data_IF_451597550940
#
_entry.id   IF_451597550940
#
_cell.length_a   1.000
_cell.length_b   1.000
_cell.length_c   1.000
_cell.angle_alpha   90.00
_cell.angle_beta   90.00
_cell.angle_gamma   90.00
#
_symmetry.space_group_name_H-M   'P 1'
#
loop_
_entity.id
_entity.type
_entity.pdbx_description
1 polymer ?
#
# COMPACT_ATOMS: atom_id res chain seq x y z
N UNK A 1 -10.27 -31.10 -13.15
CA UNK A 1 -9.20 -31.42 -14.51
C UNK A 1 -9.30 -33.00 -14.45
N UNK A 2 -9.88 -33.62 -15.33
CA UNK A 2 -10.06 -35.31 -14.75
C UNK A 2 -8.64 -35.81 -14.74
N UNK A 3 -8.86 -36.41 -13.62
CA UNK A 3 -7.40 -36.86 -13.60
C UNK A 3 -7.14 -38.45 -14.38
N UNK A 4 -8.22 -38.66 -14.81
CA UNK A 4 -8.22 -39.81 -15.88
C UNK A 4 -8.07 -39.59 -16.97
N UNK A 5 -7.91 -38.15 -17.79
CA UNK A 5 -7.42 -37.83 -18.80
C UNK A 5 -6.54 -36.27 -18.92
N UNK A 6 -5.17 -36.46 -18.66
CA UNK A 6 -4.67 -35.22 -18.02
C UNK A 6 -4.70 -34.51 -19.44
N UNK A 7 -4.80 -33.25 -19.38
CA UNK A 7 -4.86 -32.09 -20.32
C UNK A 7 -3.88 -31.10 -19.53
N UNK A 8 -2.84 -30.44 -20.70
CA UNK A 8 -2.29 -29.49 -20.49
C UNK A 8 -2.88 -28.48 -19.48
N UNK A 9 -2.20 -27.72 -19.01
CA UNK A 9 -3.00 -26.71 -17.99
C UNK A 9 -2.04 -25.23 -17.76
N UNK A 10 -2.54 -24.43 -18.47
CA UNK A 10 -2.02 -22.91 -18.22
C UNK A 10 -2.76 -22.23 -16.82
N UNK A 11 -1.47 -21.96 -16.32
CA UNK A 11 -2.79 -21.07 -15.10
C UNK A 11 -2.07 -19.54 -15.09
N UNK A 12 -2.88 -18.60 -15.56
CA UNK A 12 -2.41 -17.01 -15.54
C UNK A 12 -2.98 -16.52 -14.24
N UNK A 13 -2.17 -16.13 -13.69
CA UNK A 13 -2.49 -15.21 -11.79
C UNK A 13 -1.31 -13.83 -11.86
N UNK A 14 -1.85 -13.04 -11.17
CA UNK A 14 -1.49 -12.22 -10.38
C UNK A 14 -0.26 -12.52 -9.48
N UNK A 15 -0.30 -11.77 -8.15
CA UNK A 15 0.50 -11.99 -6.80
C UNK A 15 -0.33 -12.95 -6.10
N UNK A 16 -1.51 -13.31 -6.30
CA UNK A 16 -2.09 -14.16 -5.80
C UNK A 16 -1.98 -15.32 -5.34
N UNK A 17 -1.27 -16.16 -5.94
CA UNK A 17 -1.09 -17.35 -5.91
C UNK A 17 0.33 -17.89 -5.37
N UNK A 18 0.74 -16.44 -4.81
CA UNK A 18 2.11 -16.75 -3.75
C UNK A 18 1.67 -16.86 -2.35
N UNK A 19 0.87 -16.21 -2.20
CA UNK A 19 0.02 -16.87 -0.81
C UNK A 19 -0.54 -18.05 -0.61
N UNK A 20 -0.77 -19.10 0.32
CA UNK A 20 -1.55 -20.00 0.77
C UNK A 20 -2.57 -21.12 -0.32
N UNK A 21 -1.97 -21.33 -1.71
CA UNK A 21 -2.36 -22.06 -2.22
C UNK A 21 -1.79 -22.95 -2.43
N UNK A 22 -1.87 -24.40 -1.95
CA UNK A 22 -0.82 -25.96 -2.76
C UNK A 22 -0.88 -26.21 -4.34
N UNK A 23 -0.37 -25.50 -5.19
CA UNK A 23 -0.27 -25.69 -6.33
C UNK A 23 1.38 -26.27 -6.85
N UNK A 24 1.24 -27.01 -7.69
CA UNK A 24 2.67 -27.81 -8.72
C UNK A 24 2.91 -28.12 -9.70
N UNK A 25 3.15 -26.41 -10.24
CA UNK A 25 3.66 -26.69 -11.70
C UNK A 25 5.45 -26.94 -12.51
N UNK A 26 4.80 -27.67 -13.36
CA UNK A 26 6.65 -28.11 -13.97
C UNK A 26 7.07 -27.16 -14.62
N UNK A 27 6.60 -26.15 -14.66
CA UNK A 27 7.14 -24.55 -15.36
C UNK A 27 6.43 -23.21 -15.05
N UNK A 28 7.48 -22.66 -14.17
CA UNK A 28 6.78 -20.93 -13.72
C UNK A 28 7.35 -20.00 -14.67
N UNK A 29 6.72 -18.99 -14.64
CA UNK A 29 7.01 -17.61 -16.17
C UNK A 29 6.56 -16.19 -15.10
N UNK A 30 6.96 -15.58 -15.25
CA UNK A 30 7.00 -14.65 -14.21
C UNK A 30 7.49 -13.59 -14.63
N UNK A 31 7.04 -11.99 -14.80
CA UNK A 31 7.53 -10.50 -14.69
C UNK A 31 8.88 -10.24 -13.70
N UNK A 32 9.84 -10.05 -14.06
CA UNK A 32 10.51 -9.66 -13.14
C UNK A 32 10.39 -8.59 -11.74
N UNK A 33 10.80 -9.15 -10.80
CA UNK A 33 10.69 -8.60 -9.25
C UNK A 33 11.60 -8.38 -8.50
N UNK A 34 11.29 -8.52 -6.87
CA UNK A 34 11.72 -8.71 -5.68
C UNK A 34 12.62 -10.18 -5.78
N UNK A 35 13.20 -10.28 -5.12
CA UNK A 35 14.27 -12.31 -5.32
C UNK A 35 13.49 -12.80 -4.51
N UNK A 36 12.96 -12.17 -3.43
CA UNK A 36 11.68 -12.96 -2.64
C UNK A 36 10.38 -13.46 -3.17
N UNK A 37 10.05 -12.66 -3.91
CA UNK A 37 9.06 -12.77 -4.74
C UNK A 37 9.13 -13.95 -5.76
N UNK A 38 10.34 -14.08 -6.88
CA UNK A 38 10.90 -14.98 -7.51
C UNK A 38 11.01 -15.89 -6.69
N UNK A 39 11.84 -16.47 -5.54
CA UNK A 39 11.52 -17.45 -4.63
C UNK A 39 10.64 -18.01 -4.50
N UNK A 40 9.65 -17.27 -3.77
CA UNK A 40 8.12 -17.93 -3.36
C UNK A 40 7.24 -18.18 -5.19
N UNK A 41 7.50 -18.04 -5.80
CA UNK A 41 6.82 -18.69 -7.34
C UNK A 41 7.69 -19.65 -7.68
N UNK A 42 9.03 -19.69 -7.34
CA UNK A 42 10.02 -20.98 -7.66
C UNK A 42 9.40 -22.01 -6.65
N UNK A 43 9.02 -22.30 -5.39
CA UNK A 43 8.56 -22.81 -4.09
C UNK A 43 6.60 -23.55 -4.86
N UNK A 44 6.90 -23.07 -6.42
CA UNK A 44 5.22 -23.29 -6.43
C UNK A 44 5.66 -24.27 -7.80
N UNK A 45 7.12 -24.79 -8.17
CA UNK A 45 7.80 -25.16 -9.41
C UNK A 45 8.31 -26.01 -9.00
N UNK A 46 7.89 -27.35 -9.65
CA UNK A 46 8.27 -28.63 -9.17
C UNK A 46 8.20 -29.25 -7.44
N UNK A 47 7.10 -28.43 -6.56
CA UNK A 47 7.10 -28.86 -5.38
C UNK A 47 6.72 -29.90 -4.71
N UNK A 48 6.29 -30.77 -5.45
CA UNK A 48 5.84 -32.04 -5.32
C UNK A 48 7.64 -33.44 -5.59
N UNK A 49 8.24 -33.24 -6.40
CA UNK A 49 9.40 -33.20 -6.84
C UNK A 49 9.15 -34.44 -7.75
N UNK A 50 7.99 -34.38 -8.24
CA UNK A 50 7.55 -35.46 -9.12
C UNK A 50 8.43 -35.30 -10.40
N UNK A 51 9.45 -34.32 -10.75
CA UNK A 51 9.87 -33.98 -12.08
C UNK A 51 11.50 -33.95 -11.60
N UNK A 52 11.91 -34.42 -12.51
CA UNK A 52 13.82 -34.51 -12.57
C UNK A 52 14.35 -32.81 -12.09
N UNK A 53 13.22 -32.01 -12.90
CA UNK A 53 13.63 -30.69 -12.90
C UNK A 53 12.74 -29.21 -13.14
N UNK A 54 12.16 -28.59 -12.67
CA UNK A 54 11.60 -27.09 -12.18
C UNK A 54 11.89 -25.86 -12.83
N UNK A 55 11.30 -25.89 -14.46
CA UNK A 55 11.87 -24.45 -14.71
C UNK A 55 10.88 -22.82 -14.11
N UNK A 56 12.08 -21.79 -13.84
CA UNK A 56 11.61 -20.51 -13.45
C UNK A 56 11.96 -19.39 -14.84
N UNK A 57 11.16 -18.95 -15.45
CA UNK A 57 11.14 -17.99 -16.51
C UNK A 57 11.18 -16.92 -15.77
N UNK A 58 12.33 -15.83 -15.75
CA UNK A 58 11.89 -14.83 -15.50
C UNK A 58 11.77 -13.61 -16.99
N UNK A 59 10.81 -12.78 -16.99
CA UNK A 59 10.68 -12.14 -18.00
C UNK A 59 10.91 -10.34 -17.82
N UNK A 60 11.70 -10.00 -18.21
CA UNK A 60 12.31 -8.36 -17.90
C UNK A 60 11.71 -7.81 -19.31
N UNK A 61 10.60 -7.02 -18.67
CA UNK A 61 9.60 -5.90 -19.89
C UNK A 61 10.68 -4.73 -19.86
N UNK A 62 10.47 -4.28 -21.05
CA UNK A 62 11.40 -2.81 -21.07
C UNK A 62 10.77 -1.77 -20.85
N UNK A 63 9.34 -1.93 -21.22
CA UNK A 63 8.25 -0.70 -20.82
C UNK A 63 7.04 -0.76 -19.42
N UNK A 64 7.67 -1.58 -18.48
CA UNK A 64 6.63 -1.64 -17.54
C UNK A 64 6.07 -0.70 -16.43
N UNK A 65 5.34 -0.02 -16.92
CA UNK A 65 5.07 1.07 -16.14
C UNK A 65 4.35 0.79 -14.25
N UNK A 66 5.66 0.63 -13.53
CA UNK A 66 5.12 0.39 -12.62
C UNK A 66 4.17 1.59 -11.86
N UNK A 67 3.04 1.72 -11.57
CA UNK A 67 2.52 3.12 -10.45
C UNK A 67 3.33 3.30 -9.92
N UNK A 68 3.98 5.05 -10.05
CA UNK A 68 4.34 5.20 -9.38
C UNK A 68 4.42 5.53 -7.58
N UNK A 69 3.50 4.96 -7.11
CA UNK A 69 2.62 4.34 -5.93
C UNK A 69 3.25 3.38 -5.05
N UNK A 70 3.82 2.67 -5.86
CA UNK A 70 4.42 1.35 -5.54
C UNK A 70 5.96 1.35 -5.33
N UNK A 71 6.66 2.03 -5.05
CA UNK A 71 8.03 2.29 -4.68
C UNK A 71 8.88 0.32 -4.20
N UNK A 72 7.76 0.06 -3.18
CA UNK A 72 8.59 -0.94 -2.90
C UNK A 72 8.74 -2.13 -3.52
N UNK A 73 7.54 -1.81 -4.85
CA UNK A 73 8.11 -3.63 -5.82
C UNK A 73 9.12 -2.27 -7.20
N UNK A 74 9.17 -2.03 -7.16
CA UNK A 74 9.70 -0.79 -7.95
C UNK A 74 11.78 -1.47 -7.86
N UNK A 75 11.84 -1.03 -6.05
CA UNK A 75 13.27 -1.04 -5.56
C UNK A 75 13.49 -2.37 -5.36
N UNK A 76 12.88 -3.61 -4.85
CA UNK A 76 12.64 -4.55 -5.24
C UNK A 76 13.47 -5.38 -6.49
N UNK A 77 12.64 -5.31 -7.28
CA UNK A 77 12.98 -5.42 -9.11
C UNK A 77 14.16 -4.54 -9.01
N UNK A 78 14.59 -3.46 -9.31
CA UNK A 78 15.65 -2.88 -9.40
C UNK A 78 16.87 -3.79 -8.48
N UNK A 79 17.02 -4.01 -7.53
CA UNK A 79 18.02 -4.65 -6.81
C UNK A 79 18.07 -6.03 -7.39
N UNK A 80 17.35 -6.41 -7.66
CA UNK A 80 17.32 -8.05 -8.37
C UNK A 80 18.21 -7.54 -9.50
N UNK A 81 17.69 -6.63 -9.96
CA UNK A 81 17.76 -7.18 -11.64
C UNK A 81 19.56 -6.59 -11.70
N UNK A 82 19.79 -5.18 -10.74
CA UNK A 82 21.03 -4.57 -10.90
C UNK A 82 22.05 -4.58 -9.98
N UNK A 83 21.60 -5.56 -9.12
CA UNK A 83 22.68 -6.37 -7.59
C UNK A 83 22.53 -7.65 -8.43
N UNK A 84 21.55 -8.53 -7.87
CA UNK A 84 21.62 -10.09 -7.82
C UNK A 84 22.08 -11.00 -8.72
N UNK A 85 21.57 -10.47 -9.90
CA UNK A 85 21.35 -11.32 -11.35
C UNK A 85 22.93 -11.06 -11.66
N UNK A 86 23.27 -9.58 -11.48
CA UNK A 86 24.99 -9.37 -12.22
C UNK A 86 25.81 -9.65 -11.38
N UNK A 87 25.90 -9.23 -10.03
CA UNK A 87 26.74 -10.11 -9.42
C UNK A 87 26.95 -11.87 -9.34
N UNK A 88 25.91 -12.31 -9.43
CA UNK A 88 25.79 -13.89 -9.44
C UNK A 88 26.13 -14.16 -11.13
N UNK A 89 26.04 -13.00 -11.95
CA UNK A 89 26.57 -13.65 -13.59
C UNK A 89 27.82 -13.53 -13.58
N UNK A 90 28.71 -12.69 -12.54
CA UNK A 90 29.95 -11.84 -12.35
C UNK A 90 30.86 -12.91 -11.79
N UNK A 91 29.82 -13.47 -10.09
CA UNK A 91 30.68 -14.07 -9.10
C UNK A 91 29.67 -15.22 -8.49
N UNK A 92 29.23 -16.56 -9.32
CA UNK A 92 28.39 -17.27 -8.87
C UNK A 92 28.77 -18.08 -7.41
N UNK A 93 30.28 -17.80 -7.17
CA UNK A 93 30.22 -18.81 -6.02
C UNK A 93 29.85 -18.42 -4.55
N UNK A 94 29.94 -17.05 -5.22
CA UNK A 94 29.47 -15.72 -3.48
C UNK A 94 28.02 -16.20 -3.27
N UNK A 95 26.94 -16.95 -4.47
CA UNK A 95 25.87 -17.17 -4.18
C UNK A 95 25.39 -19.13 -4.19
N UNK A 96 26.72 -19.72 -4.01
CA UNK A 96 26.36 -21.26 -4.00
C UNK A 96 25.87 -21.86 -5.38
N UNK A 97 26.64 -21.18 -6.61
CA UNK A 97 25.98 -21.59 -7.87
C UNK A 97 24.47 -21.19 -7.74
N UNK A 98 23.90 -20.69 -6.89
CA UNK A 98 22.30 -20.65 -6.73
C UNK A 98 21.84 -19.58 -6.69
N UNK A 99 20.87 -18.82 -7.37
CA UNK A 99 20.43 -17.61 -7.51
C UNK A 99 18.84 -17.55 -6.31
N UNK A 100 18.35 -18.53 -5.71
CA UNK A 100 17.69 -19.12 -4.94
C UNK A 100 18.10 -19.36 -3.05
N UNK A 101 19.90 -19.49 -3.31
CA UNK A 101 20.44 -19.60 -2.39
C UNK A 101 19.99 -18.84 -1.33
N UNK A 102 20.41 -18.98 0.47
CA UNK A 102 19.90 -18.21 1.09
C UNK A 102 21.04 -17.28 1.49
N UNK A 103 22.23 -16.95 0.68
CA UNK A 103 23.29 -16.02 0.32
C UNK A 103 22.88 -14.96 -0.43
N UNK A 104 22.11 -15.23 -1.46
CA UNK A 104 21.84 -14.53 -2.26
C UNK A 104 20.29 -13.59 -1.83
N UNK A 105 19.59 -14.24 -0.85
CA UNK A 105 18.17 -14.10 -0.46
C UNK A 105 19.13 -12.85 0.81
N UNK A 106 20.24 -13.20 1.50
CA UNK A 106 20.57 -12.03 2.33
C UNK A 106 21.34 -11.23 1.89
N UNK A 107 21.77 -11.12 1.13
CA UNK A 107 22.58 -10.26 0.28
C UNK A 107 21.00 -9.18 -0.66
N UNK A 108 20.10 -9.75 -1.05
CA UNK A 108 19.09 -9.31 -1.65
C UNK A 108 18.55 -8.18 -0.41
N UNK A 109 18.39 -8.94 0.63
CA UNK A 109 17.80 -7.64 1.86
C UNK A 109 18.71 -7.21 2.12
N UNK A 110 20.07 -7.39 2.60
CA UNK A 110 21.00 -6.37 2.70
C UNK A 110 20.45 -4.64 1.92
N UNK A 111 20.68 -5.47 0.67
CA UNK A 111 20.39 -4.10 -0.26
C UNK A 111 19.30 -3.26 -0.01
N UNK A 112 18.08 -4.03 -0.07
CA UNK A 112 16.96 -3.46 0.52
C UNK A 112 16.67 -3.24 1.23
N UNK A 113 17.55 -2.92 2.71
CA UNK A 113 16.51 -2.77 4.17
C UNK A 113 17.84 -1.48 4.15
N UNK A 114 19.54 -1.98 3.19
CA UNK A 114 19.97 -0.23 3.07
C UNK A 114 19.44 1.02 2.46
N UNK A 115 18.96 0.58 1.48
CA UNK A 115 18.28 1.45 0.28
C UNK A 115 16.85 2.45 1.41
N UNK A 116 15.95 1.19 2.03
CA UNK A 116 15.37 1.58 3.14
C UNK A 116 15.64 2.37 4.40
N UNK A 117 16.77 2.38 4.61
CA UNK A 117 17.57 2.69 6.34
C UNK A 117 16.40 3.83 6.63
N UNK A 118 16.65 5.33 5.69
CA UNK A 118 15.67 6.24 6.30
C UNK A 118 14.08 5.76 6.55
N UNK A 119 13.31 5.19 5.80
CA UNK A 119 11.83 4.62 6.24
C UNK A 119 11.92 3.69 7.17
N UNK A 120 12.66 3.26 7.45
CA UNK A 120 12.28 2.20 8.76
C UNK A 120 12.41 2.84 9.87
N UNK A 121 12.55 3.75 10.05
CA UNK A 121 12.27 4.81 11.37
C UNK A 121 10.65 5.34 11.20
N UNK A 122 10.20 4.88 12.73
CA UNK A 122 9.03 6.21 13.05
C UNK A 122 9.23 7.28 13.10
N UNK A 123 9.51 8.30 12.47
CA UNK A 123 9.61 9.80 13.30
C UNK A 123 9.26 10.48 14.15
N UNK A 124 8.82 10.88 15.11
CA UNK A 124 8.35 11.29 16.23
C UNK A 124 8.80 12.89 15.93
N UNK A 125 7.97 13.93 15.55
CA UNK A 125 7.70 14.81 15.57
C UNK A 125 7.35 15.58 17.13
N UNK A 126 8.51 16.86 18.06
CA UNK A 126 8.26 17.32 18.73
C UNK A 126 7.16 18.61 18.73
N UNK A 127 7.06 19.15 17.34
CA UNK A 127 5.32 20.23 16.98
C UNK A 127 4.56 19.53 16.65
N UNK A 128 4.61 18.23 16.69
CA UNK A 128 2.95 17.16 15.99
C UNK A 128 2.64 16.72 17.20
N UNK A 129 3.28 16.25 17.93
CA UNK A 129 2.98 15.82 19.17
C UNK A 129 2.44 17.33 20.53
N UNK A 130 2.99 18.31 20.25
CA UNK A 130 2.75 19.32 21.09
C UNK A 130 1.31 19.76 20.49
N UNK A 131 1.58 19.68 19.38
CA UNK A 131 -0.25 20.35 18.42
C UNK A 131 -1.37 18.80 19.20
N UNK A 132 -0.76 17.66 19.64
CA UNK A 132 -2.25 17.10 20.07
C UNK A 132 -2.11 16.36 21.26
N UNK A 133 -1.31 16.79 22.18
CA UNK A 133 -0.76 16.35 23.65
C UNK A 133 -0.49 18.20 24.52
N UNK A 134 -1.32 19.35 24.17
CA UNK A 134 -1.16 20.76 24.35
C UNK A 134 -0.36 20.93 25.76
N UNK A 135 -0.46 20.21 27.13
CA UNK A 135 -0.10 20.43 28.01
C UNK A 135 1.21 19.48 28.70
N UNK A 136 1.08 18.23 27.59
CA UNK A 136 1.98 17.08 28.44
C UNK A 136 2.59 16.52 27.01
N UNK A 137 3.58 17.81 26.89
CA UNK A 137 4.83 17.12 25.86
C UNK A 137 6.36 16.83 26.37
N UNK A 138 6.64 15.12 26.85
CA UNK A 138 7.81 14.89 26.81
C UNK A 138 8.44 15.17 25.56
N UNK A 139 8.28 15.02 24.08
CA UNK A 139 9.06 15.46 22.88
C UNK A 139 9.33 16.89 23.05
N UNK A 140 10.54 17.40 23.32
CA UNK A 140 10.91 18.54 22.89
C UNK A 140 11.98 18.54 22.04
N UNK A 141 12.29 17.86 21.17
CA UNK A 141 13.11 17.74 20.24
C UNK A 141 12.73 16.60 18.91
N UNK A 142 12.69 16.56 17.62
CA UNK A 142 12.60 15.37 16.90
C UNK A 142 13.43 13.64 16.99
N UNK A 143 12.42 13.46 17.18
CA UNK A 143 13.21 11.57 17.07
C UNK A 143 12.64 10.52 16.88
N UNK A 144 12.98 9.68 16.98
CA UNK A 144 12.42 8.32 16.43
C UNK A 144 11.39 7.84 17.54
N UNK A 145 10.75 7.13 17.06
CA UNK A 145 9.50 5.42 18.33
C UNK A 145 11.31 4.85 19.29
N UNK A 146 11.96 4.46 17.79
CA UNK A 146 13.29 3.53 18.21
C UNK A 146 13.94 3.84 19.53
N UNK A 147 14.11 5.33 19.16
CA UNK A 147 14.88 6.19 20.24
C UNK A 147 13.96 6.11 21.68
N UNK A 148 12.88 6.78 21.60
CA UNK A 148 11.55 6.30 23.10
C UNK A 148 11.94 5.23 23.12
N UNK A 149 12.09 4.08 22.70
CA UNK A 149 11.71 2.84 22.95
C UNK A 149 13.11 2.01 23.33
N UNK A 150 13.96 2.64 23.45
CA UNK A 150 15.51 2.88 23.66
C UNK A 150 16.53 3.48 24.30
N UNK A 151 17.33 4.55 24.37
CA UNK A 151 18.30 4.99 24.94
C UNK A 151 17.61 6.21 25.30
N UNK A 152 16.36 6.53 24.29
CA UNK A 152 15.66 8.48 24.32
C UNK A 152 16.86 9.20 24.73
N UNK A 153 18.19 9.80 24.02
CA UNK A 153 19.09 10.36 24.10
C UNK A 153 18.60 11.29 23.53
N UNK A 154 17.76 11.64 22.98
CA UNK A 154 17.61 13.69 22.55
C UNK A 154 16.74 14.24 23.81
N UNK A 155 15.90 13.07 24.24
CA UNK A 155 15.22 13.64 25.81
C UNK A 155 16.51 14.11 26.70
N UNK A 156 17.50 12.64 27.02
CA UNK A 156 18.38 12.98 27.91
C UNK A 156 19.55 14.10 27.24
N UNK A 157 19.67 14.02 26.44
CA UNK A 157 20.66 15.97 25.91
C UNK A 157 19.93 17.11 26.10
N UNK A 158 18.53 16.71 26.21
CA UNK A 158 17.21 18.36 26.64
C UNK A 158 17.70 18.49 27.77
N UNK A 159 17.55 17.23 28.31
CA UNK A 159 17.08 17.43 30.09
C UNK A 159 18.34 17.88 30.68
N UNK A 160 20.04 17.37 29.98
CA UNK A 160 21.06 18.03 30.68
C UNK A 160 21.35 19.45 29.74
N UNK A 161 21.14 20.05 29.22
CA UNK A 161 20.85 21.24 28.74
C UNK A 161 20.48 22.28 29.25
N UNK A 162 19.09 21.93 29.86
CA UNK A 162 17.91 22.67 30.00
C UNK A 162 17.94 22.60 31.96
N UNK A 163 18.31 21.47 32.64
CA UNK A 163 18.18 21.39 33.89
C UNK A 163 19.75 21.13 34.18
N UNK A 164 20.86 21.89 34.58
CA UNK A 164 22.20 21.82 35.36
C UNK A 164 22.19 20.46 36.28
N UNK A 165 22.98 19.62 35.12
CA UNK A 165 23.68 18.72 35.41
C UNK A 165 23.02 17.71 37.12
N UNK A 166 22.33 16.81 37.11
CA UNK A 166 22.35 15.53 38.17
C UNK A 166 21.07 15.14 37.58
N UNK A 167 20.34 15.21 36.20
CA UNK A 167 19.00 15.04 36.51
C UNK A 167 18.47 13.21 35.86
N UNK A 168 19.72 12.29 35.08
CA UNK A 168 19.87 11.05 34.54
C UNK A 168 20.51 10.27 35.11
N UNK A 169 20.49 9.99 36.82
CA UNK A 169 20.55 9.11 37.33
C UNK A 169 19.96 7.69 37.08
N UNK A 170 18.98 8.06 36.30
CA UNK A 170 17.67 6.74 35.84
C UNK A 170 18.77 5.55 35.36
N UNK A 171 18.64 4.63 35.54
CA UNK A 171 18.99 3.50 34.89
C UNK A 171 18.03 3.01 33.64
N UNK A 172 16.72 3.51 33.52
CA UNK A 172 16.36 3.08 32.38
C UNK A 172 15.20 5.03 32.09
N UNK A 173 15.57 4.95 30.62
CA UNK A 173 15.57 6.36 29.93
C UNK A 173 14.48 5.80 29.11
N UNK A 174 14.12 4.97 28.61
CA UNK A 174 12.58 4.65 27.56
C UNK A 174 11.52 6.19 27.85
N UNK A 175 10.66 6.09 27.00
CA UNK A 175 9.58 7.28 27.08
C UNK A 175 8.16 6.06 26.28
N UNK A 176 8.17 4.98 27.15
CA UNK A 176 6.99 4.49 26.58
C UNK A 176 5.74 4.62 26.37
N UNK A 177 5.37 5.19 27.48
CA UNK A 177 4.11 6.16 27.15
C UNK A 177 3.94 7.01 25.74
N UNK A 178 5.25 7.98 25.81
CA UNK A 178 5.36 8.77 24.44
C UNK A 178 5.29 8.55 23.41
N UNK A 179 6.00 7.01 23.35
CA UNK A 179 6.18 5.95 22.24
C UNK A 179 4.78 5.85 21.70
N UNK A 180 4.01 5.09 22.57
CA UNK A 180 2.16 4.57 22.41
C UNK A 180 1.65 5.56 22.09
N UNK A 181 1.96 7.04 22.48
CA UNK A 181 0.64 8.42 21.91
C UNK A 181 1.14 8.80 20.71
N UNK A 182 2.86 8.71 20.60
CA UNK A 182 3.09 8.61 19.36
C UNK A 182 2.73 8.19 17.69
N UNK A 183 3.05 6.71 17.81
CA UNK A 183 2.70 5.77 17.14
C UNK A 183 1.37 5.49 16.52
N UNK A 184 0.76 5.60 15.15
CA UNK A 184 -0.62 5.42 14.65
C UNK A 184 -0.31 4.45 14.04
N UNK A 185 -1.09 3.94 14.28
CA UNK A 185 -0.90 2.10 13.44
C UNK A 185 -1.63 2.24 11.79
N UNK A 186 -2.54 3.39 11.51
CA UNK A 186 -2.88 3.67 10.31
C UNK A 186 -2.85 5.02 10.25
N UNK A 187 -2.31 5.76 9.42
CA UNK A 187 -1.87 6.92 9.44
C UNK A 187 -2.54 7.24 8.25
N UNK A 188 -3.11 6.57 7.01
CA UNK A 188 -3.85 7.54 5.90
C UNK A 188 -5.18 7.24 6.04
N UNK A 189 -5.69 8.95 6.44
CA UNK A 189 -7.48 8.89 6.42
C UNK A 189 -8.30 8.83 5.17
N UNK A 190 -8.46 7.49 4.73
CA UNK A 190 -8.98 7.56 3.54
C UNK A 190 -10.22 8.52 3.34
N UNK A 191 -10.33 9.29 2.53
CA UNK A 191 -11.58 10.52 2.20
C UNK A 191 -12.55 9.32 1.84
N UNK A 192 -13.76 8.94 2.30
CA UNK A 192 -15.01 8.72 1.45
C UNK A 192 -15.51 9.06 0.22
N UNK A 193 -15.57 8.74 -0.97
CA UNK A 193 -16.29 9.35 -2.24
C UNK A 193 -17.23 8.77 -2.37
N UNK A 194 -18.46 9.58 -2.63
CA UNK A 194 -19.56 9.23 -3.05
C UNK A 194 -19.78 8.49 -4.75
N UNK A 195 -19.73 7.45 -5.24
CA UNK A 195 -19.82 6.65 -6.55
C UNK A 195 -21.36 6.68 -7.04
N UNK A 196 -21.49 6.97 -8.26
CA UNK A 196 -22.92 7.14 -8.96
C UNK A 196 -22.69 5.62 -9.76
N UNK A 197 -22.55 4.51 -8.78
CA UNK A 197 -22.67 3.34 -8.87
C UNK A 197 -24.09 2.83 -8.70
N UNK A 198 -24.78 1.52 -9.40
CA UNK A 198 -25.42 0.90 -9.60
C UNK A 198 -25.53 -0.44 -10.34
N UNK A 199 -25.83 -1.36 -10.14
CA UNK A 199 -25.83 -2.76 -10.79
C UNK A 199 -27.45 -2.34 -11.89
N UNK A 200 -28.04 -1.82 -11.61
CA UNK A 200 -29.88 -1.44 -11.82
C UNK A 200 -30.10 -0.42 -12.02
N UNK A 201 -29.31 0.66 -12.72
CA UNK A 201 -29.85 1.90 -13.35
C UNK A 201 -29.60 3.01 -12.17
N UNK A 202 -29.09 3.93 -11.66
CA UNK A 202 -28.47 4.98 -11.20
C UNK A 202 -28.80 5.56 -9.86
N UNK A 203 -29.50 4.52 -9.26
CA UNK A 203 -29.55 4.37 -7.68
C UNK A 203 -28.37 5.51 -7.03
N UNK A 204 -26.88 5.24 -7.33
CA UNK A 204 -26.12 5.86 -6.88
C UNK A 204 -26.27 7.34 -6.93
N UNK A 205 -26.75 8.13 -8.20
CA UNK A 205 -26.78 9.51 -8.66
C UNK A 205 -27.87 10.11 -7.59
N UNK A 206 -28.82 9.31 -8.18
CA UNK A 206 -30.48 10.08 -7.02
C UNK A 206 -29.58 9.57 -5.78
N UNK A 207 -29.36 8.99 -5.04
CA UNK A 207 -28.72 9.23 -3.30
C UNK A 207 -27.71 9.98 -3.05
N UNK A 208 -26.76 10.68 -4.46
CA UNK A 208 -25.85 11.89 -4.26
C UNK A 208 -26.71 12.90 -4.42
N UNK A 209 -28.01 12.77 -4.97
CA UNK A 209 -28.80 14.14 -5.45
C UNK A 209 -29.75 14.23 -3.88
N UNK A 210 -30.13 13.05 -3.76
CA UNK A 210 -31.23 13.06 -1.90
C UNK A 210 -30.29 13.29 -1.02
N UNK A 211 -29.31 13.40 -1.09
CA UNK A 211 -28.37 13.65 -0.37
C UNK A 211 -27.68 15.84 -0.17
N UNK A 212 -27.45 15.77 -1.33
CA UNK A 212 -27.19 17.25 -1.82
C UNK A 212 -28.73 18.17 -1.56
N UNK A 213 -29.96 17.56 -1.62
CA UNK A 213 -31.04 18.13 -1.31
C UNK A 213 -31.07 18.14 0.54
N UNK A 214 -30.86 17.17 1.48
CA UNK A 214 -30.56 17.82 2.84
C UNK A 214 -30.20 18.90 2.97
N UNK A 215 -28.67 19.34 2.21
CA UNK A 215 -28.54 20.17 2.50
C UNK A 215 -29.19 21.47 2.06
N UNK A 216 -30.00 22.07 1.34
CA UNK A 216 -30.21 22.57 0.74
C UNK A 216 -31.69 22.97 1.12
N UNK A 217 -32.32 22.49 1.92
CA UNK A 217 -33.52 22.38 2.68
C UNK A 217 -33.51 22.30 4.07
N UNK A 218 -33.46 23.09 4.98
CA UNK A 218 -33.89 23.24 6.36
C UNK A 218 -34.80 22.39 7.45
N UNK A 219 -35.85 22.41 5.97
CA UNK A 219 -37.05 21.85 6.66
C UNK A 219 -37.06 20.18 6.98
N UNK A 220 -35.99 19.33 6.76
CA UNK A 220 -35.60 18.16 6.53
C UNK A 220 -35.26 17.60 8.13
N UNK A 221 -35.60 16.40 8.53
CA UNK A 221 -35.70 16.34 10.07
C UNK A 221 -34.12 15.78 10.25
N UNK A 222 -33.51 15.49 11.61
CA UNK A 222 -32.58 15.26 11.86
C UNK A 222 -32.53 13.50 11.78
N UNK A 223 -33.67 13.05 12.29
CA UNK A 223 -33.65 11.70 11.63
C UNK A 223 -34.26 11.42 9.94
N UNK A 224 -34.59 12.13 9.23
CA UNK A 224 -34.11 12.05 7.78
C UNK A 224 -32.59 11.84 7.59
N UNK A 225 -32.12 13.14 7.56
CA UNK A 225 -30.77 13.01 7.41
C UNK A 225 -29.98 12.40 7.93
N UNK A 226 -30.20 11.34 9.01
CA UNK A 226 -29.31 9.98 9.60
C UNK A 226 -29.77 8.98 8.51
N UNK A 227 -30.43 9.05 8.29
CA UNK A 227 -31.29 8.01 7.17
C UNK A 227 -30.73 7.85 5.80
N UNK A 228 -30.71 9.41 5.37
CA UNK A 228 -30.15 9.41 4.15
C UNK A 228 -28.33 8.95 3.97
N UNK A 229 -27.61 9.69 5.18
CA UNK A 229 -26.73 9.48 4.95
C UNK A 229 -26.25 7.70 5.28
N UNK A 230 -27.30 7.17 6.10
CA UNK A 230 -26.95 5.71 6.24
C UNK A 230 -27.50 5.34 4.62
N UNK A 231 -27.81 5.65 4.38
CA UNK A 231 -27.90 4.97 2.41
C UNK A 231 -26.80 5.24 1.68
N UNK A 232 -26.07 6.31 1.84
CA UNK A 232 -25.03 7.22 1.14
C UNK A 232 -24.00 6.20 0.96
N UNK A 233 -23.53 5.67 2.42
CA UNK A 233 -22.67 5.21 3.13
C UNK A 233 -21.98 3.94 2.37
N UNK A 234 -23.27 3.01 1.56
CA UNK A 234 -23.38 1.73 0.75
C UNK A 234 -22.47 2.24 -0.48
N UNK A 235 -22.78 3.38 -0.87
CA UNK A 235 -21.78 3.83 -2.06
C UNK A 235 -21.11 4.71 -2.04
N UNK A 236 -20.13 4.67 -1.16
CA UNK A 236 -18.96 5.11 -0.22
C UNK A 236 -17.55 4.48 -0.71
N UNK A 237 -17.03 5.25 -1.93
CA UNK A 237 -15.33 4.59 -2.06
C UNK A 237 -14.37 5.01 -1.14
N UNK A 238 -13.64 4.52 -0.39
CA UNK A 238 -13.00 4.56 0.53
C UNK A 238 -11.36 5.31 -0.87
N UNK A 239 -10.76 6.39 -0.66
CA UNK A 239 -9.82 6.89 -1.48
C UNK A 239 -8.69 7.16 -0.38
N UNK A 240 -7.53 6.73 -0.83
CA UNK A 240 -6.00 7.52 -0.28
C UNK A 240 -6.24 9.29 -0.82
N UNK A 241 -5.54 9.70 0.05
CA UNK A 241 -5.03 11.32 -0.23
C UNK A 241 -5.03 11.33 -1.40
N UNK A 242 -3.66 10.80 -2.04
CA UNK A 242 -3.31 11.14 -3.37
C UNK A 242 -3.96 10.79 -4.15
N UNK A 243 -5.17 9.89 -4.26
CA UNK A 243 -6.17 9.94 -5.26
C UNK A 243 -7.08 10.75 -4.97
N UNK A 244 -7.61 11.45 -3.78
CA UNK A 244 -8.50 12.40 -3.68
C UNK A 244 -7.71 13.87 -4.10
N UNK A 245 -6.83 14.29 -4.43
CA UNK A 245 -5.89 15.36 -4.74
C UNK A 245 -6.03 15.14 -6.14
N UNK A 246 -5.57 13.87 -6.60
CA UNK A 246 -5.56 13.74 -8.05
C UNK A 246 -6.95 13.95 -8.68
N UNK A 247 -7.90 13.26 -8.70
CA UNK A 247 -9.26 13.68 -9.16
C UNK A 247 -10.00 15.05 -8.43
N UNK A 248 -9.35 16.00 -6.80
CA UNK A 248 -9.95 17.19 -7.27
C UNK A 248 -9.47 18.10 -8.34
N UNK A 249 -7.66 17.72 -8.92
CA UNK A 249 -7.05 18.35 -9.84
C UNK A 249 -7.75 18.58 -10.92
N UNK A 250 -8.01 17.58 -11.22
CA UNK A 250 -8.40 17.02 -12.68
C UNK A 250 -10.34 17.77 -12.59
N UNK A 251 -11.10 17.98 -11.30
CA UNK A 251 -12.31 18.56 -11.32
C UNK A 251 -13.36 17.42 -11.30
N UNK A 252 -12.36 15.96 -11.10
CA UNK A 252 -13.66 14.69 -10.99
C UNK A 252 -14.54 14.44 -9.79
N UNK A 253 -14.19 14.73 -8.84
CA UNK A 253 -14.78 14.76 -7.53
C UNK A 253 -15.18 16.26 -7.05
N UNK A 254 -16.59 16.43 -6.39
CA UNK A 254 -16.93 17.83 -6.24
C UNK A 254 -17.84 17.48 -4.43
N UNK A 255 -17.39 18.73 -4.08
CA UNK A 255 -18.52 18.76 -2.63
C UNK A 255 -19.87 18.75 -3.18
N UNK A 256 -20.56 18.13 -2.18
CA UNK A 256 -22.04 18.06 -2.47
C UNK A 256 -22.77 19.25 -1.97
N UNK A 257 -21.54 19.47 -0.48
CA UNK A 257 -22.26 21.29 -0.36
C UNK A 257 -20.87 21.81 0.02
N UNK A 258 -20.67 22.88 -0.16
CA UNK A 258 -19.18 23.10 0.10
C UNK A 258 -19.08 23.71 1.96
N UNK A 259 -18.04 23.23 2.33
CA UNK A 259 -17.76 23.16 3.75
C UNK A 259 -18.14 21.60 4.68
N UNK A 260 -18.98 20.77 3.80
CA UNK A 260 -19.35 19.51 4.32
C UNK A 260 -18.20 18.41 4.50
N UNK A 261 -16.93 18.68 3.65
CA UNK A 261 -16.21 17.58 3.18
C UNK A 261 -16.80 16.43 2.49
N UNK A 262 -17.89 16.44 1.85
CA UNK A 262 -18.34 14.68 1.62
C UNK A 262 -18.30 15.41 0.37
N UNK A 263 -17.58 14.42 -0.60
CA UNK A 263 -17.11 14.34 -1.73
C UNK A 263 -18.25 13.18 -3.47
N UNK A 264 -18.69 13.46 -4.16
CA UNK A 264 -19.08 12.97 -4.89
C UNK A 264 -18.47 13.10 -6.18
N UNK A 265 -18.45 11.67 -6.95
CA UNK A 265 -17.31 11.33 -8.50
C UNK A 265 -18.44 12.38 -9.56
N UNK A 266 -17.35 12.77 -10.04
CA UNK A 266 -18.26 12.59 -11.63
C UNK A 266 -17.98 11.57 -12.74
N UNK A 267 -19.44 10.92 -12.74
CA UNK A 267 -19.69 9.60 -13.94
C UNK A 267 -19.12 8.97 -14.95
N UNK A 268 -18.07 10.46 -15.37
CA UNK A 268 -16.95 9.91 -16.17
C UNK A 268 -15.37 9.40 -15.61
N UNK A 269 -15.77 8.91 -14.31
CA UNK A 269 -14.53 8.46 -14.02
C UNK A 269 -14.70 7.36 -12.77
N UNK A 270 -16.09 7.04 -13.10
CA UNK A 270 -16.31 5.77 -13.00
C UNK A 270 -16.87 4.39 -14.61
N UNK A 271 -15.95 3.53 -14.26
CA UNK A 271 -16.14 2.22 -14.73
C UNK A 271 -16.82 1.11 -14.14
N UNK A 272 -17.86 0.63 -14.56
CA UNK A 272 -18.34 -0.52 -13.76
C UNK A 272 -17.49 -2.05 -13.65
N UNK A 273 -16.74 -2.66 -14.22
CA UNK A 273 -15.73 -3.52 -13.98
C UNK A 273 -14.65 -2.85 -13.10
N UNK A 274 -13.79 -1.53 -13.18
CA UNK A 274 -12.83 -1.34 -12.57
C UNK A 274 -12.75 -0.21 -11.39
N UNK A 275 -14.26 -0.20 -11.34
CA UNK A 275 -14.54 0.98 -10.14
C UNK A 275 -14.18 2.60 -10.46
N UNK A 276 -13.61 3.43 -9.33
CA UNK A 276 -12.81 4.23 -9.73
C UNK A 276 -11.91 4.51 -10.78
N UNK A 277 -11.69 5.29 -11.30
CA UNK A 277 -10.66 5.74 -12.50
C UNK A 277 -10.08 6.92 -12.45
N UNK A 278 -8.67 6.99 -12.75
CA UNK A 278 -7.98 8.84 -12.72
C UNK A 278 -7.84 9.27 -13.85
N UNK A 279 -8.67 8.60 -15.13
CA UNK A 279 -8.38 9.08 -16.28
C UNK A 279 -10.13 9.25 -16.60
N UNK A 280 -10.23 10.28 -17.44
CA UNK A 280 -12.30 10.14 -18.25
C UNK A 280 -12.21 8.95 -19.14
N UNK A 281 -13.24 8.25 -18.76
CA UNK A 281 -13.36 7.23 -19.95
C UNK A 281 -14.60 8.28 -20.80
N UNK A 282 -13.44 8.57 -22.00
CA UNK A 282 -13.38 8.77 -23.30
C UNK A 282 -14.40 7.52 -23.97
N UNK A 283 -15.70 7.95 -24.94
CA UNK A 283 -16.48 6.69 -25.37
C UNK A 283 -15.97 6.04 -26.29
N UNK A 284 -14.60 5.48 -25.60
CA UNK A 284 -13.88 4.40 -26.38
C UNK A 284 -14.95 3.11 -26.48
N UNK A 285 -15.79 2.85 -27.78
CA UNK A 285 -16.17 1.34 -28.03
C UNK A 285 -14.81 0.40 -27.91
N UNK A 286 -15.03 -0.12 -26.86
CA UNK A 286 -14.25 -1.75 -26.69
C UNK A 286 -15.04 -2.47 -28.29
N UNK A 287 -14.60 -2.66 -29.44
CA UNK A 287 -14.39 -4.00 -30.20
C UNK A 287 -13.93 -4.70 -29.42
N UNK A 288 -14.72 -5.55 -29.06
CA UNK A 288 -13.92 -7.21 -27.75
C UNK A 288 -14.25 -7.91 -29.42
N UNK A 289 -13.40 -8.48 -30.16
CA UNK A 289 -13.13 -9.61 -30.72
C UNK A 289 -13.17 -10.76 -30.30
N UNK A 290 -14.16 -11.08 -29.85
CA UNK A 290 -13.79 -12.54 -29.27
C UNK A 290 -13.37 -13.29 -30.65
N UNK A 291 -12.28 -14.45 -29.63
CA UNK A 291 -11.55 -15.20 -30.27
C UNK A 291 -12.27 -16.53 -30.05
#
# INVERSE_FOLDING_TARGET
LDPKDPQPVICVSTQMIEAGVDLDFGCVIRSLAGLDSIVQAAGRCNRHGHREMGFVHILNFKDENLPTALKDIELAQQITQNRILREHGSDPETFDHDLLSEKAMNRFYEYYFAQRACEMTYPCSAKAYEKRFKNQNPIKEDCTILSLLSTNEESANVAERTRNADATGLPFKHAFSAAAQAFQVIDAPTQGILVPYDHDGHIGSMVIGDLAACYTNEDISLAEQVRRHKKAQQYTVNAFPYIVERLAKEGAIREIQGGTGIFHLDERYYHDDLGVTLDALSEQHYFGVHS
#
